data_IF_633598962819
#
_entry.id   IF_633598962819
#
_cell.length_a   1.000
_cell.length_b   1.000
_cell.length_c   1.000
_cell.angle_alpha   90.00
_cell.angle_beta   90.00
_cell.angle_gamma   90.00
#
_symmetry.space_group_name_H-M   'P 1'
#
loop_
_entity.id
_entity.type
_entity.pdbx_description
1 polymer ?
#
# COMPACT_ATOMS: atom_id res chain seq x y z
N UNK A 1 -11.73 -1.16 -11.26
CA UNK A 1 -12.78 -1.06 -9.91
C UNK A 1 -11.63 -1.12 -8.86
N UNK A 2 -11.48 -2.54 -8.26
CA UNK A 2 -10.45 -2.79 -7.35
C UNK A 2 -9.48 -2.27 -6.76
N UNK A 3 -8.49 -2.04 -8.06
CA UNK A 3 -7.49 -0.93 -7.39
C UNK A 3 -7.59 -0.01 -7.73
N UNK A 4 -8.75 0.97 -7.74
CA UNK A 4 -9.11 2.52 -7.39
C UNK A 4 -9.25 2.36 -5.84
N UNK A 5 -10.30 1.40 -5.12
CA UNK A 5 -10.38 1.21 -3.90
C UNK A 5 -9.21 0.94 -3.11
N UNK A 6 -8.27 0.15 -3.53
CA UNK A 6 -6.70 -0.17 -2.98
C UNK A 6 -5.55 0.91 -2.84
N UNK A 7 -5.74 1.82 -3.77
CA UNK A 7 -4.53 2.38 -4.24
C UNK A 7 -4.96 3.76 -3.46
N UNK A 8 -6.27 4.16 -3.22
CA UNK A 8 -7.44 5.29 -2.83
C UNK A 8 -7.07 5.46 -1.12
N UNK A 9 -6.95 3.95 -0.62
CA UNK A 9 -6.15 4.00 0.76
C UNK A 9 -4.66 3.77 0.92
N UNK A 10 -4.12 3.30 -0.15
CA UNK A 10 -2.34 3.06 0.17
C UNK A 10 -1.94 4.37 -0.23
N UNK A 11 -2.70 5.47 -0.59
CA UNK A 11 -2.00 7.04 -0.82
C UNK A 11 -1.62 7.06 0.32
N UNK A 12 -2.28 7.42 1.31
CA UNK A 12 -2.22 8.01 2.84
C UNK A 12 -0.95 7.28 3.63
N UNK A 13 -0.31 6.22 3.53
CA UNK A 13 0.85 5.43 3.88
C UNK A 13 1.67 6.15 2.69
N UNK A 14 1.78 5.68 1.62
CA UNK A 14 2.67 6.11 0.75
C UNK A 14 3.10 7.36 0.82
N UNK A 15 2.50 8.61 0.25
CA UNK A 15 2.43 9.87 0.80
C UNK A 15 3.27 10.71 2.34
N UNK A 16 3.14 9.57 2.84
CA UNK A 16 3.67 10.12 4.21
C UNK A 16 4.99 9.48 4.60
N UNK A 17 5.66 8.84 3.34
CA UNK A 17 6.85 8.11 3.74
C UNK A 17 7.98 8.87 4.53
N UNK A 18 7.95 9.95 4.09
CA UNK A 18 9.29 10.75 4.11
C UNK A 18 8.97 11.88 5.69
N UNK A 19 7.61 11.32 6.12
CA UNK A 19 7.56 11.85 7.54
C UNK A 19 8.20 10.62 8.40
N UNK A 20 8.23 9.07 8.13
CA UNK A 20 8.41 8.25 9.17
C UNK A 20 10.01 7.88 8.74
N UNK A 21 11.05 8.64 8.01
CA UNK A 21 12.13 8.61 7.57
C UNK A 21 12.59 9.90 8.81
N UNK A 22 11.66 10.67 8.65
CA UNK A 22 11.82 12.10 9.12
C UNK A 22 11.72 11.78 11.26
N UNK A 23 10.72 10.89 11.03
CA UNK A 23 10.54 10.74 12.56
C UNK A 23 11.67 9.80 13.20
N UNK A 24 12.32 8.82 12.45
CA UNK A 24 13.26 7.96 12.91
C UNK A 24 14.69 8.89 13.28
N UNK A 25 14.98 9.89 11.87
CA UNK A 25 16.04 10.48 11.79
C UNK A 25 16.14 11.24 13.08
N UNK A 26 14.96 11.79 13.99
CA UNK A 26 14.95 12.17 15.12
C UNK A 26 15.03 11.92 16.39
N UNK A 27 15.62 10.39 16.34
CA UNK A 27 16.10 9.78 16.87
C UNK A 27 17.13 8.87 17.13
N UNK A 28 17.66 9.38 15.70
CA UNK A 28 19.44 9.29 15.32
C UNK A 28 20.35 10.25 16.30
N UNK A 29 21.11 9.26 17.30
CA UNK A 29 21.82 10.45 18.40
C UNK A 29 22.91 10.56 17.19
N UNK A 30 23.60 9.83 16.02
CA UNK A 30 25.05 9.74 15.61
C UNK A 30 24.61 10.33 14.04
N UNK A 31 25.26 11.63 13.88
CA UNK A 31 25.28 12.37 13.23
C UNK A 31 25.53 12.13 11.76
N UNK A 32 26.75 10.99 11.47
CA UNK A 32 26.74 9.90 10.42
C UNK A 32 25.64 9.80 9.93
N UNK A 33 24.78 8.65 10.89
CA UNK A 33 23.56 8.11 10.62
C UNK A 33 22.41 9.17 9.87
N UNK A 34 22.00 10.33 10.73
CA UNK A 34 21.73 11.57 9.87
C UNK A 34 22.02 11.99 8.69
N UNK A 35 23.35 11.91 8.24
CA UNK A 35 23.77 12.56 7.21
C UNK A 35 23.17 11.48 6.05
N UNK A 36 23.45 10.24 6.58
CA UNK A 36 23.24 9.24 5.68
C UNK A 36 21.93 9.15 5.12
N UNK A 37 20.94 8.83 6.33
CA UNK A 37 19.41 9.12 6.06
C UNK A 37 18.83 10.30 5.23
N UNK A 38 19.57 11.37 5.29
CA UNK A 38 19.13 12.44 4.77
C UNK A 38 19.34 12.57 3.22
N UNK A 39 19.92 11.92 2.54
CA UNK A 39 20.26 11.48 1.04
C UNK A 39 18.93 10.79 1.07
N UNK A 40 18.07 9.96 1.68
CA UNK A 40 17.06 9.33 1.29
C UNK A 40 15.99 10.18 1.01
N UNK A 41 15.83 10.93 1.92
CA UNK A 41 14.60 12.09 2.57
C UNK A 41 14.83 13.17 1.39
N UNK A 42 15.78 13.23 1.43
CA UNK A 42 16.08 14.32 -0.34
C UNK A 42 15.64 13.44 -1.41
N UNK A 43 16.04 12.55 -1.94
CA UNK A 43 15.67 11.69 -2.99
C UNK A 43 14.04 11.66 -3.07
N UNK A 44 13.68 11.08 -2.08
CA UNK A 44 11.95 10.74 -1.56
C UNK A 44 11.36 11.72 -2.04
N UNK A 45 12.20 13.22 -1.70
CA UNK A 45 11.37 14.77 -1.74
C UNK A 45 11.70 14.86 -3.29
N UNK A 46 12.18 14.06 -4.27
CA UNK A 46 12.21 14.43 -5.58
C UNK A 46 13.70 14.99 -6.12
N UNK A 47 14.57 15.12 -5.21
CA UNK A 47 15.88 15.54 -5.37
C UNK A 47 16.13 16.80 -5.70
N UNK A 48 16.59 17.48 -7.05
CA UNK A 48 16.74 18.74 -7.11
C UNK A 48 15.43 19.39 -8.48
N UNK A 49 14.48 18.02 -8.62
CA UNK A 49 13.46 18.40 -9.17
C UNK A 49 11.93 17.86 -7.86
N UNK A 50 11.51 18.70 -7.65
CA UNK A 50 10.38 18.60 -6.48
C UNK A 50 8.78 17.73 -7.05
N UNK A 51 8.88 18.21 -8.37
CA UNK A 51 7.75 17.62 -9.27
C UNK A 51 7.74 15.84 -9.27
N UNK A 52 9.11 15.40 -9.06
CA UNK A 52 9.71 14.28 -9.13
C UNK A 52 9.82 13.59 -7.72
N UNK A 53 9.17 14.19 -6.83
CA UNK A 53 8.91 13.28 -5.41
C UNK A 53 8.07 12.17 -5.65
N UNK A 54 8.21 11.09 -4.69
CA UNK A 54 7.78 9.64 -4.77
C UNK A 54 5.83 10.05 -4.74
N UNK A 55 5.50 11.20 -3.87
CA UNK A 55 4.20 11.40 -3.67
C UNK A 55 3.52 11.86 -4.76
N UNK A 56 4.34 12.30 -5.82
CA UNK A 56 3.65 13.26 -6.75
C UNK A 56 3.87 12.27 -8.18
N UNK A 57 4.59 10.98 -8.59
CA UNK A 57 4.71 10.07 -8.83
C UNK A 57 3.50 9.24 -8.70
N UNK A 58 3.23 9.24 -7.62
CA UNK A 58 2.52 8.21 -7.07
C UNK A 58 1.06 9.08 -7.06
N UNK A 59 0.74 10.10 -7.26
CA UNK A 59 -0.55 10.81 -7.62
C UNK A 59 -0.41 10.89 -9.06
N UNK A 60 0.23 10.89 -9.65
CA UNK A 60 0.36 10.86 -11.37
C UNK A 60 -0.46 9.63 -11.65
N UNK A 61 0.17 8.47 -10.89
CA UNK A 61 -0.34 6.85 -11.25
C UNK A 61 -1.92 7.20 -11.17
N UNK A 62 -2.32 7.52 -10.01
CA UNK A 62 -3.79 7.67 -9.31
C UNK A 62 -4.61 7.94 -10.80
N UNK A 63 -3.88 9.19 -10.72
CA UNK A 63 -4.68 10.51 -11.54
C UNK A 63 -5.19 9.07 -13.08
N UNK A 64 -3.74 9.10 -13.90
CA UNK A 64 -3.76 8.85 -15.17
C UNK A 64 -3.82 6.99 -15.14
N UNK A 65 -4.06 6.66 -14.20
CA UNK A 65 -4.23 4.89 -14.34
C UNK A 65 -5.87 4.76 -13.76
N UNK A 66 -6.06 5.45 -12.65
CA UNK A 66 -7.29 4.55 -11.92
C UNK A 66 -8.46 6.01 -11.89
N UNK A 67 -8.23 7.41 -12.39
CA UNK A 67 -9.12 8.35 -12.60
C UNK A 67 -9.36 8.43 -11.07
N UNK A 68 -8.71 8.63 -10.14
CA UNK A 68 -9.03 8.77 -8.94
C UNK A 68 -8.22 10.34 -8.58
N UNK A 69 -8.66 11.30 -7.92
CA UNK A 69 -8.71 12.94 -7.58
C UNK A 69 -8.52 12.70 -6.69
N UNK A 70 -7.17 12.65 -5.87
CA UNK A 70 -6.21 12.53 -4.73
C UNK A 70 -7.22 13.30 -3.49
N UNK A 71 -7.66 14.83 -4.05
CA UNK A 71 -8.40 15.92 -2.93
C UNK A 71 -9.96 15.30 -3.25
N UNK A 72 -10.26 14.22 -3.06
CA UNK A 72 -11.78 13.67 -3.08
C UNK A 72 -11.74 11.89 -2.35
N UNK A 73 -10.45 11.65 -2.02
CA UNK A 73 -10.71 10.88 -1.43
C UNK A 73 -10.73 10.42 -0.04
N UNK A 74 -11.56 9.67 0.63
CA UNK A 74 -12.19 9.58 1.51
C UNK A 74 -10.86 8.48 2.37
N UNK A 75 -10.26 8.52 3.25
CA UNK A 75 -9.57 7.42 4.52
C UNK A 75 -10.02 6.72 5.13
N UNK A 76 -10.41 5.49 5.47
CA UNK A 76 -10.88 4.83 6.28
C UNK A 76 -9.93 4.98 7.60
N UNK A 77 -10.87 4.46 8.53
CA UNK A 77 -10.61 4.71 9.86
C UNK A 77 -9.02 3.64 10.13
N UNK A 78 -8.96 2.29 9.31
CA UNK A 78 -7.95 1.58 9.32
C UNK A 78 -6.88 2.14 8.35
N UNK A 79 -7.00 3.05 7.62
CA UNK A 79 -5.84 3.19 7.15
C UNK A 79 -5.15 4.34 7.97
N UNK A 80 -6.11 5.42 8.20
CA UNK A 80 -5.71 5.91 9.50
C UNK A 80 -4.65 5.71 10.78
N UNK A 81 -5.25 4.76 11.08
CA UNK A 81 -4.64 3.87 12.12
C UNK A 81 -3.52 3.41 11.36
N UNK A 82 -3.18 2.52 10.49
CA UNK A 82 -2.55 2.55 10.13
C UNK A 82 -0.98 3.37 10.04
N UNK A 83 -1.70 4.37 9.44
CA UNK A 83 -0.30 5.34 9.46
C UNK A 83 0.42 5.46 10.31
N UNK A 84 -0.91 5.95 11.56
CA UNK A 84 -0.58 6.59 12.39
C UNK A 84 0.14 5.70 13.29
N UNK A 85 -0.10 4.46 13.96
CA UNK A 85 1.23 2.78 14.26
C UNK A 85 2.34 3.26 13.66
N UNK A 86 2.57 3.78 12.34
CA UNK A 86 3.82 3.63 11.73
C UNK A 86 4.33 4.82 11.98
N UNK A 87 3.78 5.86 11.63
CA UNK A 87 4.90 7.18 12.85
C UNK A 87 5.07 7.12 14.03
N UNK A 88 3.93 6.54 14.88
CA UNK A 88 4.59 6.72 16.28
C UNK A 88 5.08 5.34 16.76
N UNK A 89 5.61 4.39 16.12
CA UNK A 89 6.75 3.59 15.92
C UNK A 89 7.75 4.20 15.57
N UNK A 90 8.12 5.00 14.38
CA UNK A 90 9.00 5.69 14.06
C UNK A 90 9.36 6.27 15.27
N UNK A 91 8.74 7.40 15.70
CA UNK A 91 8.55 8.35 16.67
C UNK A 91 9.23 7.91 18.25
N UNK A 92 8.71 7.14 18.63
CA UNK A 92 8.98 6.65 20.22
C UNK A 92 9.85 5.59 20.18
N UNK A 93 10.37 4.77 18.73
CA UNK A 93 11.23 3.63 19.54
C UNK A 93 12.86 3.87 19.34
N UNK A 94 13.62 3.28 20.18
CA UNK A 94 14.97 3.76 19.46
C UNK A 94 15.42 3.62 18.03
N UNK A 95 16.45 3.68 17.99
CA UNK A 95 17.00 3.89 16.57
C UNK A 95 17.74 2.57 15.99
N UNK A 96 17.83 1.53 16.76
CA UNK A 96 17.76 0.26 15.85
C UNK A 96 16.47 -0.52 15.53
N UNK A 97 15.62 0.06 16.86
CA UNK A 97 14.14 -0.41 16.36
C UNK A 97 13.44 0.19 15.36
N UNK A 98 13.89 1.56 15.11
CA UNK A 98 13.70 2.25 14.35
C UNK A 98 14.03 2.16 13.05
N UNK A 99 15.04 1.71 12.89
CA UNK A 99 16.30 1.67 11.61
C UNK A 99 15.56 -0.07 10.89
N UNK A 100 15.47 -0.99 11.95
CA UNK A 100 15.31 -2.67 11.45
C UNK A 100 13.59 -2.32 11.10
N UNK A 101 12.34 -1.23 11.40
CA UNK A 101 11.18 -1.57 11.21
C UNK A 101 11.46 -0.65 9.83
N UNK A 102 11.74 0.29 9.65
CA UNK A 102 11.82 0.32 7.81
C UNK A 102 13.03 -0.51 6.98
N UNK A 103 13.76 -0.23 7.18
CA UNK A 103 14.57 -1.65 6.37
C UNK A 103 14.04 -2.60 6.21
N UNK A 104 14.31 -3.66 7.00
CA UNK A 104 13.84 -5.24 6.68
C UNK A 104 12.64 -5.24 6.64
N UNK A 105 11.62 -4.74 7.70
CA UNK A 105 10.03 -4.70 7.88
C UNK A 105 9.44 -3.57 6.91
N UNK A 106 10.21 -2.90 6.12
CA UNK A 106 9.25 -1.95 4.79
C UNK A 106 9.77 -2.30 3.58
N UNK A 107 11.12 -1.35 3.19
CA UNK A 107 11.92 -1.34 2.25
C UNK A 107 11.96 -2.57 1.67
N UNK A 108 12.92 -3.52 2.31
CA UNK A 108 13.39 -4.42 1.53
C UNK A 108 12.00 -5.01 1.13
N UNK A 109 10.85 -5.55 1.61
CA UNK A 109 9.78 -6.08 0.61
C UNK A 109 8.85 -5.23 -0.37
N UNK A 110 9.08 -4.21 -0.42
CA UNK A 110 8.65 -3.10 -1.58
C UNK A 110 9.03 -3.65 -2.41
N UNK A 111 9.75 -4.32 -3.49
CA UNK A 111 9.92 -4.62 -4.68
C UNK A 111 9.09 -5.98 -4.95
N UNK A 112 9.14 -6.70 -3.82
CA UNK A 112 8.34 -7.81 -4.56
C UNK A 112 6.51 -7.69 -4.29
N UNK A 113 6.47 -7.14 -2.96
CA UNK A 113 5.02 -6.57 -3.19
C UNK A 113 4.65 -5.68 -4.42
N UNK A 114 5.69 -4.82 -5.37
CA UNK A 114 5.16 -3.78 -6.22
C UNK A 114 5.13 -4.95 -7.60
N UNK A 115 6.06 -5.90 -7.20
CA UNK A 115 6.03 -6.76 -8.78
C UNK A 115 4.76 -7.58 -8.40
N UNK A 116 4.11 -7.87 -7.34
CA UNK A 116 2.66 -8.64 -7.16
C UNK A 116 1.50 -7.59 -7.99
N UNK A 117 1.52 -6.28 -7.47
CA UNK A 117 0.50 -5.25 -7.81
C UNK A 117 0.76 -4.96 -9.16
N UNK A 118 1.72 -5.14 -10.27
CA UNK A 118 1.91 -4.57 -11.31
C UNK A 118 1.40 -5.85 -12.05
N UNK A 119 1.73 -6.90 -11.51
CA UNK A 119 1.19 -8.46 -12.43
C UNK A 119 -0.20 -8.09 -12.44
N UNK A 120 -0.79 -7.70 -11.06
CA UNK A 120 -2.36 -8.19 -11.35
C UNK A 120 -3.05 -6.78 -11.53
N UNK A 121 -2.31 -5.47 -11.96
CA UNK A 121 -2.89 -4.64 -12.64
C UNK A 121 -3.16 -4.49 -14.33
N UNK A 122 -1.66 -4.89 -14.46
CA UNK A 122 -1.52 -4.90 -15.84
C UNK A 122 -2.94 -6.31 -16.50
N UNK A 123 -2.73 -7.39 -15.73
CA UNK A 123 -4.10 -8.31 -15.99
C UNK A 123 -5.41 -7.96 -15.77
N UNK A 124 -5.36 -6.81 -15.14
CA UNK A 124 -6.79 -6.10 -14.73
C UNK A 124 -6.80 -5.17 -16.27
N UNK A 125 -6.06 -4.98 -16.79
CA UNK A 125 -6.31 -4.05 -17.97
C UNK A 125 -5.41 -2.69 -18.37
N UNK A 126 -4.50 -2.11 -17.01
CA UNK A 126 -4.15 -1.34 -16.77
C UNK A 126 -2.72 -0.97 -17.32
N UNK A 127 -2.48 -0.23 -18.41
CA UNK A 127 -1.33 0.26 -19.44
C UNK A 127 0.12 0.03 -18.23
N UNK A 128 0.70 -0.63 -18.77
CA UNK A 128 2.62 -0.77 -18.44
C UNK A 128 2.90 0.56 -18.20
N UNK A 129 2.58 1.83 -19.17
CA UNK A 129 2.96 2.90 -19.57
C UNK A 129 2.51 3.63 -18.20
N UNK A 130 1.95 3.32 -17.18
CA UNK A 130 1.15 4.27 -16.00
C UNK A 130 2.16 3.67 -14.62
N UNK A 131 2.52 2.88 -15.23
CA UNK A 131 3.40 2.11 -13.55
C UNK A 131 4.82 2.83 -13.18
N UNK A 132 4.67 3.54 -14.11
CA UNK A 132 6.32 4.25 -13.41
C UNK A 132 6.75 4.40 -12.41
N UNK A 133 5.71 4.69 -11.52
CA UNK A 133 6.23 4.96 -9.91
C UNK A 133 6.27 3.16 -9.73
N UNK A 134 5.89 2.06 -9.85
CA UNK A 134 6.37 0.79 -9.19
C UNK A 134 7.66 0.13 -10.10
N UNK A 135 7.92 0.54 -11.19
CA UNK A 135 9.04 0.45 -11.66
C UNK A 135 9.97 0.94 -10.98
N UNK A 136 9.97 2.13 -10.52
CA UNK A 136 10.61 2.75 -9.84
C UNK A 136 11.71 2.07 -8.90
N UNK A 137 10.51 1.54 -7.76
CA UNK A 137 10.89 1.24 -6.67
C UNK A 137 11.67 -0.39 -7.05
N UNK A 138 11.02 -0.91 -8.01
CA UNK A 138 11.40 -2.47 -8.30
C UNK A 138 13.18 -2.25 -9.10
N UNK A 139 13.16 -0.86 -9.71
CA UNK A 139 14.59 -0.84 -10.58
C UNK A 139 16.11 -0.31 -9.24
N UNK A 140 15.44 0.65 -8.79
CA UNK A 140 15.90 1.58 -8.28
C UNK A 140 16.51 1.28 -6.42
N UNK A 141 16.32 0.32 -6.29
CA UNK A 141 15.63 -0.07 -4.90
C UNK A 141 16.85 -0.62 -4.19
N UNK A 142 18.63 -0.22 -4.16
CA UNK A 142 18.72 -0.97 -3.21
C UNK A 142 19.64 0.00 -2.49
N UNK A 143 19.24 1.80 -2.98
CA UNK A 143 20.25 2.38 -1.98
C UNK A 143 19.78 3.14 -0.43
N UNK A 144 17.90 3.29 -0.54
CA UNK A 144 17.47 3.61 0.69
C UNK A 144 17.48 2.09 1.51
N UNK A 145 17.17 1.22 1.33
CA UNK A 145 16.93 -0.16 1.81
C UNK A 145 17.99 -0.36 2.73
N UNK A 146 19.12 -0.61 2.16
CA UNK A 146 20.88 -0.78 2.13
C UNK A 146 21.30 0.47 3.22
N UNK A 147 20.86 2.19 3.28
CA UNK A 147 20.99 3.14 4.02
C UNK A 147 20.48 2.80 5.36
N UNK A 148 19.51 2.34 5.50
CA UNK A 148 18.41 1.82 6.58
C UNK A 148 19.35 0.25 7.08
N UNK A 149 19.68 -0.67 6.52
CA UNK A 149 20.34 -1.49 6.91
C UNK A 149 21.47 -1.75 7.59
N UNK A 150 22.29 -0.47 7.36
CA UNK A 150 23.61 -0.28 7.42
C UNK A 150 23.21 0.67 8.94
N UNK A 151 22.36 1.66 9.08
CA UNK A 151 22.29 2.18 10.03
C UNK A 151 21.64 1.13 11.38
N UNK A 152 20.71 0.26 11.34
CA UNK A 152 20.80 -0.81 12.17
C UNK A 152 21.53 -2.50 12.11
N UNK A 153 22.31 -2.04 11.33
CA UNK A 153 23.80 -3.35 11.44
C UNK A 153 24.67 -2.44 12.72
N UNK A 154 24.87 -0.96 12.63
CA UNK A 154 25.68 -0.73 13.29
C UNK A 154 25.60 -0.95 14.80
N UNK A 155 24.35 -1.13 15.16
CA UNK A 155 23.85 -1.38 16.44
C UNK A 155 24.25 -2.94 16.76
N UNK A 156 24.92 -4.28 16.44
CA UNK A 156 25.20 -5.01 16.19
C UNK A 156 25.76 -5.48 17.40
N UNK A 157 26.46 -4.36 18.12
CA UNK A 157 26.82 -5.15 19.45
C UNK A 157 26.17 -4.65 20.51
N UNK A 158 25.41 -3.97 20.31
CA UNK A 158 24.40 -3.98 21.34
C UNK A 158 23.50 -5.01 21.78
N UNK A 159 23.28 -5.00 23.45
CA UNK A 159 22.38 -6.31 24.09
C UNK A 159 21.48 -6.74 23.30
N UNK A 160 20.97 -7.53 23.34
CA UNK A 160 19.56 -8.64 22.68
C UNK A 160 19.87 -7.85 21.30
N UNK A 161 20.79 -7.49 20.27
CA UNK A 161 20.37 -6.62 19.13
C UNK A 161 19.39 -7.70 17.94
N UNK A 162 19.89 -8.74 18.05
CA UNK A 162 18.77 -10.05 17.24
C UNK A 162 17.59 -10.03 17.76
N UNK A 163 17.08 -9.97 18.65
CA UNK A 163 15.95 -10.01 19.06
C UNK A 163 15.13 -8.95 19.39
N UNK A 164 15.82 -7.60 19.42
CA UNK A 164 15.26 -6.22 19.42
C UNK A 164 14.81 -6.21 17.68
N UNK A 165 15.69 -6.17 16.93
CA UNK A 165 15.38 -5.96 15.49
C UNK A 165 14.14 -6.61 14.63
N UNK A 166 14.54 -8.14 15.07
CA UNK A 166 12.91 -9.42 14.57
C UNK A 166 11.89 -8.67 15.33
N UNK A 167 11.86 -8.50 16.43
CA UNK A 167 10.85 -7.89 17.21
C UNK A 167 10.32 -6.70 16.22
N UNK A 168 11.10 -5.67 15.90
CA UNK A 168 10.95 -4.44 15.28
C UNK A 168 10.69 -4.62 13.57
N UNK A 169 11.06 -5.58 13.20
CA UNK A 169 10.63 -6.09 12.00
C UNK A 169 9.27 -7.11 11.60
N UNK A 170 9.15 -7.73 12.41
CA UNK A 170 7.96 -8.61 12.91
C UNK A 170 6.86 -7.79 12.83
N UNK A 171 6.86 -6.44 13.61
CA UNK A 171 5.92 -5.16 13.53
C UNK A 171 5.69 -5.16 13.02
N UNK A 172 6.31 -4.37 12.14
CA UNK A 172 6.25 -3.88 10.81
C UNK A 172 5.44 -4.55 9.79
N UNK A 173 5.94 -5.95 9.74
CA UNK A 173 5.12 -6.93 8.98
C UNK A 173 3.96 -7.05 9.37
N UNK A 174 3.88 -7.32 10.68
CA UNK A 174 2.58 -7.43 11.01
C UNK A 174 1.16 -6.20 11.28
N UNK A 175 1.65 -5.28 11.05
CA UNK A 175 0.90 -3.97 10.77
C UNK A 175 0.72 -3.87 9.35
N UNK A 176 1.81 -4.62 8.20
CA UNK A 176 1.35 -4.20 6.87
C UNK A 176 0.11 -5.53 6.32
N UNK A 177 0.34 -7.23 7.30
CA UNK A 177 -0.66 -7.94 6.98
C UNK A 177 -1.64 -7.45 7.62
N UNK A 178 -2.33 -6.64 8.40
CA UNK A 178 -3.20 -6.13 9.04
C UNK A 178 -4.12 -5.42 8.21
N UNK A 179 -3.22 -4.12 7.57
CA UNK A 179 -3.29 -3.05 6.42
C UNK A 179 -4.02 -3.91 5.26
N UNK A 180 -3.41 -5.26 4.21
CA UNK A 180 -3.54 -5.19 3.47
C UNK A 180 -4.78 -6.10 3.60
N UNK A 181 -4.94 -7.06 4.76
CA UNK A 181 -5.94 -7.70 5.03
C UNK A 181 -7.55 -7.12 5.40
N UNK A 182 -7.65 -5.70 5.68
CA UNK A 182 -8.82 -4.89 5.59
C UNK A 182 -8.76 -4.33 4.02
N UNK A 183 -8.04 -3.78 3.53
CA UNK A 183 -7.92 -3.67 2.15
C UNK A 183 -8.77 -4.76 1.52
N UNK A 184 -8.40 -6.01 1.54
CA UNK A 184 -8.87 -6.89 0.63
C UNK A 184 -10.37 -6.97 0.81
N UNK A 185 -10.71 -7.20 2.64
CA UNK A 185 -12.22 -7.24 2.73
C UNK A 185 -12.80 -6.09 2.29
N UNK A 186 -12.41 -4.61 2.03
CA UNK A 186 -13.12 -3.48 1.57
C UNK A 186 -13.10 -4.21 0.48
N UNK A 187 -12.45 -4.49 -0.62
CA UNK A 187 -12.63 -5.08 -1.69
C UNK A 187 -13.47 -5.97 -1.73
N UNK A 188 -13.59 -7.15 -1.07
CA UNK A 188 -15.12 -8.19 -0.98
C UNK A 188 -15.77 -8.17 -0.94
N UNK A 189 -16.30 -6.82 0.19
CA UNK A 189 -17.64 -5.93 0.86
C UNK A 189 -18.19 -5.94 -0.73
N UNK A 190 -16.89 -4.67 -1.21
CA UNK A 190 -17.91 -3.55 -2.45
C UNK A 190 -18.32 -5.06 -3.42
N UNK A 191 -17.75 -5.66 -3.61
CA UNK A 191 -18.04 -6.61 -4.91
C UNK A 191 -19.29 -7.23 -4.61
N UNK A 192 -19.49 -7.47 -3.14
CA UNK A 192 -20.74 -8.09 -2.66
C UNK A 192 -22.03 -7.17 -2.80
N UNK A 193 -21.27 -6.00 -2.42
CA UNK A 193 -22.65 -4.87 -2.24
C UNK A 193 -23.08 -4.56 -3.78
N UNK A 194 -22.25 -4.71 -5.13
CA UNK A 194 -22.38 -4.49 -6.27
C UNK A 194 -23.48 -5.88 -7.11
N UNK A 195 -22.81 -6.39 -6.48
CA UNK A 195 -24.04 -7.78 -6.80
C UNK A 195 -25.53 -8.27 -6.25
N UNK A 196 -25.64 -7.30 -5.34
CA UNK A 196 -26.88 -7.88 -4.62
C UNK A 196 -27.65 -6.29 -5.02
N UNK A 197 -26.87 -5.11 -5.15
CA UNK A 197 -27.55 -4.19 -6.33
C UNK A 197 -28.13 -4.42 -7.43
N UNK A 198 -27.19 -5.05 -8.51
CA UNK A 198 -27.71 -5.71 -10.08
C UNK A 198 -28.67 -6.18 -9.49
N UNK A 199 -28.89 -7.54 -8.31
CA UNK A 199 -29.77 -8.45 -8.15
C UNK A 199 -31.39 -7.72 -8.05
N UNK A 200 -31.65 -6.68 -7.46
CA UNK A 200 -32.47 -5.87 -6.86
C UNK A 200 -33.08 -5.44 -7.64
N UNK A 201 -31.54 -4.45 -8.89
CA UNK A 201 -32.24 -3.70 -10.10
C UNK A 201 -32.84 -4.68 -11.20
N UNK A 202 -32.62 -6.01 -11.26
CA UNK A 202 -33.12 -7.10 -12.09
C UNK A 202 -34.70 -7.41 -11.20
N UNK A 203 -34.43 -7.72 -10.02
CA UNK A 203 -35.96 -7.85 -9.47
C UNK A 203 -37.05 -6.70 -9.48
N UNK A 204 -36.47 -5.50 -9.03
CA UNK A 204 -37.48 -4.28 -9.94
C UNK A 204 -38.02 -3.99 -11.51
N UNK A 205 -37.63 -4.50 -12.14
CA UNK A 205 -37.92 -4.93 -13.66
C UNK A 205 -38.89 -6.01 -13.83
N UNK A 206 -38.55 -6.91 -13.13
CA UNK A 206 -39.87 -7.90 -12.90
C UNK A 206 -41.06 -7.53 -12.60
N UNK A 207 -42.12 -7.54 -13.40
CA UNK A 207 -43.73 -7.52 -13.60
C UNK A 207 -44.47 -8.56 -13.61
N UNK A 208 -44.79 -9.11 -12.46
CA UNK A 208 -44.98 -10.65 -12.54
C UNK A 208 -46.98 -10.18 -13.40
N UNK A 209 -46.94 -11.14 -14.39
CA UNK A 209 -47.95 -11.91 -15.32
C UNK A 209 -47.75 -10.84 -16.40
N UNK A 210 -46.88 -10.59 -16.93
CA UNK A 210 -46.36 -10.68 -18.71
C UNK A 210 -45.68 -12.01 -19.20
N UNK A 211 -46.46 -11.92 -20.13
CA UNK A 211 -45.86 -13.30 -21.01
C UNK A 211 -44.90 -13.44 -21.07
N UNK A 212 -43.82 -12.16 -21.71
CA UNK A 212 -42.44 -11.92 -22.03
C UNK A 212 -41.40 -12.75 -20.46
N UNK A 213 -41.98 -12.12 -19.33
CA UNK A 213 -41.51 -12.59 -18.42
C UNK A 213 -41.35 -13.86 -18.02
N UNK A 214 -42.24 -14.61 -18.38
CA UNK A 214 -42.05 -16.44 -17.94
C UNK A 214 -41.02 -17.36 -18.49
N UNK A 215 -40.88 -16.60 -19.68
CA UNK A 215 -40.14 -17.85 -20.65
C UNK A 215 -38.35 -17.04 -20.47
N UNK A 216 -38.26 -16.55 -19.46
CA UNK A 216 -36.76 -16.07 -19.62
C UNK A 216 -36.28 -16.28 -18.02
N UNK A 217 -36.37 -16.80 -17.21
CA UNK A 217 -35.98 -17.12 -15.86
C UNK A 217 -36.09 -18.55 -15.49
N UNK A 218 -34.43 -18.81 -15.69
CA UNK A 218 -33.72 -20.09 -15.37
C UNK A 218 -32.99 -20.14 -14.18
N UNK A 219 -33.46 -20.33 -13.20
CA UNK A 219 -32.28 -20.56 -12.04
C UNK A 219 -31.22 -21.30 -11.68
N UNK A 220 -31.23 -21.98 -12.88
CA UNK A 220 -29.81 -22.89 -13.22
C UNK A 220 -29.01 -22.82 -13.68
N UNK A 221 -29.16 -21.21 -15.05
CA UNK A 221 -27.99 -20.77 -16.01
C UNK A 221 -27.45 -19.82 -15.30
N UNK A 222 -27.61 -19.55 -14.30
CA UNK A 222 -27.42 -18.34 -13.56
C UNK A 222 -27.25 -18.69 -12.54
N UNK A 223 -26.71 -19.74 -11.51
CA UNK A 223 -25.56 -20.35 -10.94
C UNK A 223 -24.45 -20.27 -11.39
N UNK A 224 -23.35 -18.60 -11.31
CA UNK A 224 -22.84 -18.50 -11.79
C UNK A 224 -21.19 -19.10 -10.68
N UNK A 225 -20.53 -19.44 -11.85
CA UNK A 225 -19.36 -20.38 -11.52
C UNK A 225 -18.79 -19.75 -10.27
N UNK A 226 -18.79 -19.98 -9.26
CA UNK A 226 -18.13 -19.44 -8.38
C UNK A 226 -16.32 -19.58 -7.98
N UNK A 227 -15.68 -20.26 -9.40
CA UNK A 227 -14.64 -20.40 -9.41
C UNK A 227 -13.34 -19.78 -9.63
N UNK A 228 -13.89 -18.04 -9.42
CA UNK A 228 -13.36 -17.09 -9.70
C UNK A 228 -13.20 -16.53 -8.36
N UNK A 229 -13.58 -16.76 -7.09
CA UNK A 229 -13.69 -16.17 -6.00
C UNK A 229 -12.69 -17.01 -5.01
N UNK A 230 -11.88 -17.82 -5.63
CA UNK A 230 -10.34 -18.51 -4.56
C UNK A 230 -8.98 -17.98 -5.46
#
# INVERSE_FOLDING_TARGET
>A
HDYKLIFEQYYLYSKNFTRYLCALMANLENDTHRAQLSENIWEEGGGEDVDKRHSEIFRCFMRDALDINENEVEFGDFTKQFMSEYLNFCLSKPSLEGSAFLSLGTEAIVPKLYEIFMQGMVKAGISENHLHFFDLHIECDDGHAETLENIMASFKDMPNFEQRATNAIDEALNLRDQFLTKLFTLVYQNRISDKIEKINDRKSLYVPGTPENEMKFDPASEAGDFSDLV
#
